data_IF_885395879121
#
_entry.id   IF_885395879121
#
_cell.length_a   1.000
_cell.length_b   1.000
_cell.length_c   1.000
_cell.angle_alpha   90.00
_cell.angle_beta   90.00
_cell.angle_gamma   90.00
#
_symmetry.space_group_name_H-M   'P 1'
#
loop_
_entity.id
_entity.type
_entity.pdbx_description
1 polymer ?
#
# COMPACT_ATOMS: atom_id res chain seq x y z
N UNK A 1 1.90 -2.59 -13.08
CA UNK A 1 3.30 -2.17 -15.11
C UNK A 1 4.23 -1.44 -13.74
N UNK A 2 5.54 -1.96 -13.85
CA UNK A 2 6.92 -0.86 -13.13
C UNK A 2 6.69 -0.03 -14.48
N UNK A 3 7.17 1.21 -13.43
CA UNK A 3 7.01 2.32 -14.56
C UNK A 3 7.89 2.77 -15.17
N UNK A 4 9.09 1.94 -14.90
CA UNK A 4 10.60 1.97 -15.55
C UNK A 4 10.63 1.42 -16.71
N UNK A 5 9.64 0.22 -17.17
CA UNK A 5 9.75 -0.27 -18.19
C UNK A 5 8.22 -0.10 -19.27
N UNK A 6 7.75 0.78 -18.95
CA UNK A 6 7.12 1.72 -19.41
C UNK A 6 7.51 2.41 -20.85
N UNK A 7 6.41 1.69 -21.86
CA UNK A 7 6.92 2.30 -23.07
C UNK A 7 5.54 2.31 -23.98
N UNK A 8 5.52 3.57 -24.47
CA UNK A 8 4.18 4.18 -25.48
C UNK A 8 4.33 3.09 -26.71
N UNK A 9 4.82 2.13 -27.39
CA UNK A 9 4.93 1.45 -28.11
C UNK A 9 4.38 -0.18 -27.94
N UNK A 10 4.23 -0.24 -26.21
CA UNK A 10 3.90 -1.22 -25.65
C UNK A 10 2.67 -0.70 -26.09
N UNK A 11 1.93 0.37 -25.19
CA UNK A 11 0.90 0.75 -24.86
C UNK A 11 -0.03 0.64 -25.89
N UNK A 12 0.41 1.31 -26.87
CA UNK A 12 -0.47 1.20 -28.42
C UNK A 12 -1.04 0.25 -28.80
N UNK A 13 -0.75 -1.34 -28.47
CA UNK A 13 -1.02 -2.46 -28.66
C UNK A 13 -1.99 -2.65 -27.72
N UNK A 14 -1.85 -2.22 -26.43
CA UNK A 14 -3.03 -2.63 -26.01
C UNK A 14 -4.22 -1.93 -25.58
N UNK A 15 -4.31 -0.76 -26.10
CA UNK A 15 -4.96 0.36 -26.89
C UNK A 15 -6.61 0.07 -27.26
N UNK A 16 -6.08 -0.87 -27.77
CA UNK A 16 -7.75 -1.17 -28.70
C UNK A 16 -8.59 -2.08 -27.96
N UNK A 17 -8.08 -3.03 -26.75
CA UNK A 17 -9.17 -3.26 -26.14
C UNK A 17 -10.12 -2.44 -25.00
N UNK A 18 -9.32 -1.71 -24.23
CA UNK A 18 -10.15 -0.67 -23.36
C UNK A 18 -9.27 -0.27 -22.31
N UNK A 19 -9.69 1.00 -22.05
CA UNK A 19 -8.52 1.61 -21.20
C UNK A 19 -9.22 1.73 -19.67
N UNK A 20 -8.39 0.77 -19.37
CA UNK A 20 -8.45 -0.03 -18.10
C UNK A 20 -7.42 1.80 -17.34
N UNK A 21 -7.65 1.46 -15.76
CA UNK A 21 -7.08 2.64 -14.97
C UNK A 21 -5.22 2.01 -15.16
N UNK A 22 -4.63 2.83 -15.63
CA UNK A 22 -2.60 2.44 -14.78
C UNK A 22 -2.88 2.54 -13.78
N UNK A 23 -1.68 1.44 -13.68
CA UNK A 23 -1.30 1.28 -11.88
C UNK A 23 0.10 1.65 -11.67
N UNK A 24 0.95 2.18 -11.34
CA UNK A 24 2.15 2.30 -10.40
C UNK A 24 2.61 2.03 -9.46
N UNK A 25 3.28 1.56 -8.85
CA UNK A 25 3.52 1.61 -7.51
C UNK A 25 4.72 2.36 -7.14
N UNK A 26 4.94 3.57 -6.35
CA UNK A 26 5.80 4.42 -5.87
C UNK A 26 6.77 3.59 -4.55
N UNK A 27 5.50 3.22 -3.60
CA UNK A 27 5.84 2.23 -2.37
C UNK A 27 5.85 3.34 -1.66
N UNK A 28 6.42 4.54 -1.36
CA UNK A 28 7.15 5.61 -0.76
C UNK A 28 6.49 6.92 -1.76
N UNK A 29 5.85 8.17 -1.03
CA UNK A 29 5.69 9.40 -0.87
C UNK A 29 7.05 10.38 -1.27
N UNK A 30 7.72 10.12 -0.46
CA UNK A 30 8.90 10.73 -1.01
C UNK A 30 10.37 9.92 -1.48
N UNK A 31 11.22 10.61 -2.12
CA UNK A 31 12.48 10.15 -2.61
C UNK A 31 13.31 9.57 -1.21
N UNK A 32 13.65 10.04 -0.29
CA UNK A 32 14.17 9.44 0.81
C UNK A 32 13.49 7.88 1.16
N UNK A 33 12.05 7.75 1.33
CA UNK A 33 11.50 6.40 1.33
C UNK A 33 12.02 5.96 0.60
N UNK A 34 11.67 6.09 -0.53
CA UNK A 34 12.17 4.75 -1.76
C UNK A 34 13.36 4.60 -1.81
N UNK A 35 14.74 5.30 -1.05
CA UNK A 35 15.80 4.64 -1.40
C UNK A 35 15.87 3.90 0.19
N UNK A 36 15.47 4.25 1.02
CA UNK A 36 15.39 3.67 2.33
C UNK A 36 14.81 2.14 1.81
N UNK A 37 13.61 1.78 1.14
CA UNK A 37 13.69 0.37 1.06
C UNK A 37 14.11 -0.39 -0.40
N UNK A 38 15.16 0.56 -1.04
CA UNK A 38 15.98 0.48 -2.41
C UNK A 38 14.63 0.28 -3.48
N UNK A 39 14.21 1.14 -3.57
CA UNK A 39 12.95 0.90 -4.78
C UNK A 39 13.54 1.37 -6.28
N UNK A 40 14.75 2.51 -6.04
CA UNK A 40 15.47 2.47 -7.30
C UNK A 40 14.47 3.43 -8.06
N UNK A 41 13.65 4.13 -7.68
CA UNK A 41 12.42 5.09 -8.52
C UNK A 41 12.42 6.24 -7.98
N UNK A 42 12.87 7.29 -8.85
CA UNK A 42 12.75 8.37 -8.66
C UNK A 42 11.43 9.22 -8.98
N UNK A 43 11.07 10.41 -8.36
CA UNK A 43 10.20 11.28 -8.79
C UNK A 43 10.24 11.32 -10.03
N UNK A 44 11.04 12.00 -10.99
CA UNK A 44 11.26 12.16 -11.94
C UNK A 44 10.77 10.97 -13.20
N UNK A 45 11.51 9.99 -12.60
CA UNK A 45 10.80 8.63 -13.41
C UNK A 45 9.08 8.53 -13.38
N UNK A 46 8.45 8.66 -12.03
CA UNK A 46 7.17 8.50 -11.92
C UNK A 46 6.46 9.38 -12.45
N UNK A 47 6.83 10.47 -12.76
CA UNK A 47 5.92 11.95 -13.18
C UNK A 47 6.38 11.75 -14.63
N UNK A 48 7.64 11.41 -15.43
CA UNK A 48 7.57 11.21 -16.56
C UNK A 48 6.50 10.04 -17.21
N UNK A 49 7.05 8.48 -16.52
CA UNK A 49 5.63 7.60 -16.78
C UNK A 49 3.90 7.98 -16.98
N UNK A 50 4.04 8.70 -15.84
CA UNK A 50 3.00 9.48 -16.08
C UNK A 50 2.42 10.32 -17.06
N UNK A 51 3.27 11.00 -17.33
CA UNK A 51 3.00 12.03 -18.39
C UNK A 51 2.55 11.71 -19.87
N UNK A 52 4.01 10.10 -20.03
CA UNK A 52 3.71 9.48 -21.09
C UNK A 52 2.11 8.62 -21.33
N UNK A 53 1.23 8.13 -20.36
CA UNK A 53 0.18 7.87 -19.71
C UNK A 53 -0.63 8.73 -20.43
N UNK A 54 -0.92 9.89 -19.81
CA UNK A 54 -1.77 10.98 -20.57
C UNK A 54 -1.72 11.15 -21.61
N UNK A 55 -0.62 11.54 -22.41
CA UNK A 55 -0.32 11.69 -23.60
C UNK A 55 -0.45 10.45 -24.48
N UNK A 56 -0.46 9.06 -23.83
CA UNK A 56 -0.94 8.07 -24.70
C UNK A 56 -2.70 7.99 -24.14
N UNK A 57 -3.24 9.52 -23.66
CA UNK A 57 -5.19 9.27 -23.71
C UNK A 57 -5.55 8.55 -22.43
N UNK A 58 -4.62 8.10 -21.42
CA UNK A 58 -5.31 7.97 -19.86
C UNK A 58 -5.77 8.93 -19.30
N UNK A 59 -6.52 8.97 -18.38
CA UNK A 59 -7.23 10.26 -17.53
C UNK A 59 -7.22 8.92 -15.97
N UNK A 60 -7.12 8.38 -15.82
CA UNK A 60 -7.03 7.60 -14.46
C UNK A 60 -5.87 6.58 -14.29
N UNK A 61 -5.18 7.00 -13.32
CA UNK A 61 -3.55 6.88 -12.90
C UNK A 61 -4.22 6.50 -11.03
N UNK A 62 -3.94 4.94 -11.22
CA UNK A 62 -3.79 4.53 -9.33
C UNK A 62 -2.21 4.33 -9.08
N UNK A 63 -1.79 4.94 -7.61
CA UNK A 63 -0.52 4.98 -7.30
C UNK A 63 -0.22 4.21 -5.68
N UNK A 64 0.16 2.84 -5.92
CA UNK A 64 0.68 2.06 -4.61
C UNK A 64 1.51 2.42 -3.48
N UNK A 65 1.17 2.47 -2.32
CA UNK A 65 2.37 3.14 -1.40
C UNK A 65 1.98 2.05 -0.27
N UNK A 66 3.15 2.43 0.69
CA UNK A 66 3.10 1.65 1.98
C UNK A 66 3.10 2.75 2.73
N UNK A 67 2.32 2.17 4.03
CA UNK A 67 2.47 3.34 5.46
C UNK A 67 3.08 2.02 6.59
N UNK A 68 3.70 2.90 7.41
CA UNK A 68 4.54 1.75 8.98
C UNK A 68 5.79 0.98 8.01
N UNK A 69 6.43 2.17 7.17
CA UNK A 69 7.80 1.42 6.74
C UNK A 69 8.91 1.66 7.92
N UNK A 70 9.75 1.09 8.42
CA UNK A 70 11.08 1.41 9.03
C UNK A 70 11.62 2.62 8.90
N UNK A 71 11.64 3.52 10.02
CA UNK A 71 12.24 5.46 9.70
C UNK A 71 11.54 6.42 8.95
N UNK A 72 10.01 5.83 8.93
CA UNK A 72 8.85 6.83 7.98
C UNK A 72 8.68 7.91 9.11
N UNK A 73 8.55 9.30 8.28
CA UNK A 73 8.18 10.22 9.06
C UNK A 73 6.93 11.04 8.30
N UNK A 74 6.71 11.81 9.22
CA UNK A 74 5.24 12.75 8.82
C UNK A 74 5.06 13.36 7.41
N UNK A 75 6.20 13.77 7.26
CA UNK A 75 6.40 14.09 5.89
C UNK A 75 6.61 13.26 4.93
N UNK A 76 7.29 11.73 4.86
CA UNK A 76 7.53 10.94 3.88
C UNK A 76 5.44 10.36 3.98
N UNK A 77 4.67 10.78 4.79
CA UNK A 77 3.38 10.00 4.74
C UNK A 77 2.39 11.04 4.06
N UNK A 78 3.06 12.44 4.32
CA UNK A 78 2.51 13.42 3.18
C UNK A 78 2.69 13.86 2.50
N UNK A 79 3.99 13.43 1.95
CA UNK A 79 4.52 13.29 0.73
C UNK A 79 3.83 12.13 -0.08
N UNK A 80 2.81 11.61 -0.11
CA UNK A 80 1.61 10.57 -0.45
C UNK A 80 0.86 11.68 -1.64
N UNK A 81 0.63 12.78 -0.54
CA UNK A 81 -0.31 13.54 -0.82
C UNK A 81 0.37 14.59 -2.16
N UNK A 82 1.32 15.00 -1.73
CA UNK A 82 2.00 15.75 -2.52
C UNK A 82 2.17 15.30 -3.77
N UNK A 83 3.16 13.65 -3.98
CA UNK A 83 3.16 12.97 -5.13
C UNK A 83 2.09 12.69 -6.08
N UNK A 84 1.03 12.54 -5.29
CA UNK A 84 -0.40 12.41 -6.10
C UNK A 84 -0.97 13.83 -6.46
N UNK A 85 -0.78 14.84 -6.28
CA UNK A 85 -0.84 16.37 -6.57
C UNK A 85 0.00 16.85 -7.69
N UNK A 86 1.64 16.70 -7.71
CA UNK A 86 2.13 16.53 -8.84
C UNK A 86 1.65 15.54 -9.77
N UNK A 87 1.05 14.80 -9.78
CA UNK A 87 0.86 13.59 -10.95
C UNK A 87 -0.61 14.16 -11.73
N UNK A 88 -1.62 14.73 -10.63
CA UNK A 88 -2.41 15.81 -11.19
C UNK A 88 -2.32 16.52 -12.08
N UNK A 89 -1.71 17.90 -11.25
CA UNK A 89 -1.20 19.16 -12.20
C UNK A 89 -0.64 18.39 -13.08
N UNK A 90 0.25 17.61 -13.14
CA UNK A 90 0.84 17.10 -14.75
C UNK A 90 -0.20 17.00 -15.94
N UNK A 91 -1.03 16.31 -15.35
CA UNK A 91 -2.40 16.28 -16.66
C UNK A 91 -2.96 17.61 -17.17
N UNK A 92 -2.91 18.55 -16.52
CA UNK A 92 -3.13 19.88 -16.73
C UNK A 92 -2.34 20.54 -17.48
N UNK A 93 -1.08 20.51 -17.27
CA UNK A 93 0.12 21.52 -17.72
C UNK A 93 0.19 20.44 -19.09
N UNK A 94 0.62 19.22 -18.99
CA UNK A 94 0.94 18.65 -20.43
C UNK A 94 0.03 18.66 -21.73
N UNK A 95 -1.73 18.48 -20.84
CA UNK A 95 -2.23 18.34 -22.29
C UNK A 95 -3.02 18.84 -22.09
N UNK A 96 -2.93 19.93 -23.35
CA UNK A 96 -3.84 20.59 -23.94
C UNK A 96 -5.50 20.68 -23.36
N UNK A 97 -6.58 21.62 -23.45
CA UNK A 97 -7.96 21.70 -22.78
C UNK A 97 -8.59 20.57 -23.46
N UNK A 98 -8.51 21.28 -25.17
CA UNK A 98 -8.54 20.76 -26.42
C UNK A 98 -8.70 18.87 -26.51
N UNK A 99 -7.78 18.50 -26.38
CA UNK A 99 -7.76 17.03 -26.30
C UNK A 99 -7.78 16.37 -25.05
N UNK A 100 -7.96 16.62 -23.72
CA UNK A 100 -8.35 16.51 -22.62
C UNK A 100 -9.75 15.19 -22.58
N UNK A 101 -9.72 13.87 -22.27
CA UNK A 101 -10.69 13.53 -22.37
C UNK A 101 -11.42 12.95 -20.67
N UNK A 102 -11.58 14.26 -20.71
CA UNK A 102 -12.44 14.77 -19.29
C UNK A 102 -11.16 14.98 -17.81
N UNK A 103 -11.63 14.85 -16.95
CA UNK A 103 -11.35 15.20 -15.83
C UNK A 103 -10.11 13.76 -15.59
N UNK A 104 -8.38 14.19 -15.09
CA UNK A 104 -7.71 13.22 -14.19
C UNK A 104 -8.52 13.33 -12.86
N UNK A 105 -8.00 11.71 -12.87
CA UNK A 105 -8.37 10.76 -11.68
C UNK A 105 -6.87 9.85 -11.15
N UNK A 106 -6.50 10.87 -10.24
CA UNK A 106 -5.36 9.87 -9.75
C UNK A 106 -5.90 9.63 -8.08
N UNK A 107 -5.57 7.91 -8.36
CA UNK A 107 -6.17 6.99 -6.71
C UNK A 107 -4.68 6.77 -6.22
N UNK A 108 -4.69 6.85 -5.01
CA UNK A 108 -3.33 6.60 -3.91
C UNK A 108 -3.87 5.69 -2.98
N UNK A 109 -3.57 4.56 -3.00
CA UNK A 109 -3.83 3.46 -2.33
C UNK A 109 -2.82 3.04 -1.59
N UNK A 110 -2.95 2.65 -0.32
CA UNK A 110 -2.06 2.10 0.86
C UNK A 110 -1.94 1.18 1.53
N UNK A 111 -1.11 0.06 1.25
CA UNK A 111 -1.10 -0.80 2.27
C UNK A 111 -0.25 -0.62 3.52
N UNK A 112 -0.67 -1.50 4.67
CA UNK A 112 0.26 -1.45 5.50
C UNK A 112 1.04 -1.96 5.68
N UNK A 113 2.59 -1.81 6.52
CA UNK A 113 3.80 -2.93 5.80
C UNK A 113 3.88 -3.60 6.43
N UNK A 114 3.95 -5.00 6.15
CA UNK A 114 4.03 -6.73 6.83
C UNK A 114 5.48 -6.96 5.91
N UNK A 115 6.43 -6.81 7.23
CA UNK A 115 7.58 -7.10 7.47
C UNK A 115 7.65 -8.99 6.84
N UNK A 116 8.38 -9.06 5.62
CA UNK A 116 7.86 -10.36 5.04
C UNK A 116 9.49 -11.37 5.66
N UNK A 117 9.29 -12.67 5.57
CA UNK A 117 10.17 -13.43 5.39
C UNK A 117 11.08 -13.10 4.46
N UNK A 118 12.55 -13.76 4.69
CA UNK A 118 13.60 -13.68 3.87
C UNK A 118 13.45 -12.37 3.00
N UNK A 119 13.57 -11.06 3.61
CA UNK A 119 13.66 -9.76 3.31
C UNK A 119 14.32 -9.11 3.96
N UNK A 120 15.17 -8.30 4.06
CA UNK A 120 16.06 -7.29 4.67
C UNK A 120 15.42 -7.09 5.96
N UNK A 121 14.19 -6.78 6.09
CA UNK A 121 13.27 -6.04 6.86
C UNK A 121 12.46 -7.43 7.94
N UNK A 122 12.78 -8.22 7.63
CA UNK A 122 12.14 -9.77 8.16
C UNK A 122 12.37 -9.35 9.98
N UNK A 123 13.51 -8.70 10.48
CA UNK A 123 13.83 -8.61 11.99
C UNK A 123 13.14 -6.88 12.45
N UNK A 124 12.35 -6.38 11.46
CA UNK A 124 11.73 -5.20 12.05
C UNK A 124 10.54 -5.13 12.49
N UNK A 125 9.70 -4.35 13.46
CA UNK A 125 8.44 -5.02 14.00
C UNK A 125 7.40 -4.38 13.39
N UNK A 126 5.86 -4.38 13.48
CA UNK A 126 4.94 -3.70 12.55
C UNK A 126 4.04 -2.63 13.58
N UNK A 127 4.06 -1.97 12.80
CA UNK A 127 3.08 -0.77 13.36
C UNK A 127 1.74 -1.43 14.10
N UNK A 128 1.23 -1.04 15.79
CA UNK A 128 -0.08 -1.82 15.92
C UNK A 128 -1.18 -1.45 14.87
N UNK A 129 -2.48 -1.41 15.70
CA UNK A 129 -3.52 -1.11 14.56
C UNK A 129 -3.69 0.51 14.41
N UNK A 130 -3.55 1.27 15.93
CA UNK A 130 -3.77 2.25 16.04
C UNK A 130 -2.66 3.39 15.70
N UNK A 131 -1.45 3.27 15.67
CA UNK A 131 -0.79 3.37 14.87
C UNK A 131 -0.57 3.67 13.01
N UNK A 132 -1.44 2.02 12.63
CA UNK A 132 -1.54 2.15 11.38
C UNK A 132 -2.94 2.87 11.06
N UNK A 133 -3.67 3.18 11.86
CA UNK A 133 -4.68 4.47 11.46
C UNK A 133 -4.09 5.67 11.46
N UNK A 134 -3.98 6.13 12.76
CA UNK A 134 -3.47 7.32 12.68
C UNK A 134 -2.12 7.61 11.53
N UNK A 135 -1.30 6.60 10.83
CA UNK A 135 -0.70 7.44 9.45
C UNK A 135 -1.89 7.42 8.79
N UNK A 136 -2.71 6.45 8.35
CA UNK A 136 -3.80 6.50 7.30
C UNK A 136 -4.42 7.98 7.56
N UNK A 137 -4.78 8.40 8.44
CA UNK A 137 -5.18 9.31 8.96
C UNK A 137 -4.08 11.06 8.63
N UNK A 138 -3.23 10.48 8.79
CA UNK A 138 -2.37 12.01 8.51
C UNK A 138 -2.18 12.21 7.10
N UNK A 139 -2.05 11.04 6.39
CA UNK A 139 -2.39 11.07 4.51
C UNK A 139 -3.61 11.52 4.28
N UNK A 140 -4.95 11.01 4.59
CA UNK A 140 -5.98 11.81 4.65
C UNK A 140 -6.28 13.25 5.01
N UNK A 141 -5.68 13.24 5.62
CA UNK A 141 -6.24 15.31 6.30
C UNK A 141 -4.77 16.00 5.32
N UNK A 142 -3.95 15.48 4.91
CA UNK A 142 -2.94 16.13 3.60
C UNK A 142 -4.01 16.03 2.34
N UNK A 143 -4.35 15.39 2.25
CA UNK A 143 -5.35 15.50 0.79
C UNK A 143 -6.61 16.00 0.77
N UNK A 144 -7.10 16.32 1.88
CA UNK A 144 -7.59 17.62 2.30
C UNK A 144 -7.58 19.06 1.80
N UNK A 145 -6.22 19.25 1.74
CA UNK A 145 -5.28 20.16 1.49
C UNK A 145 -5.17 20.61 -0.37
N UNK A 146 -5.06 19.64 -0.34
CA UNK A 146 -4.33 19.66 -2.08
C UNK A 146 -5.26 20.74 -2.79
N UNK A 147 -4.74 21.19 -3.92
CA UNK A 147 -5.58 22.47 -4.72
C UNK A 147 -6.07 21.49 -5.79
N UNK A 148 -6.37 20.20 -6.20
CA UNK A 148 -6.51 19.25 -7.49
C UNK A 148 -7.69 18.26 -6.60
N UNK A 149 -7.21 18.42 -5.30
CA UNK A 149 -8.27 17.46 -4.24
C UNK A 149 -9.72 17.20 -4.69
N UNK A 150 -10.67 17.65 -5.44
CA UNK A 150 -11.65 16.78 -6.45
C UNK A 150 -11.18 15.67 -7.49
N UNK A 151 -9.68 15.91 -8.25
CA UNK A 151 -9.01 14.94 -9.40
C UNK A 151 -8.60 13.78 -8.28
N UNK A 152 -8.13 13.95 -7.13
CA UNK A 152 -7.77 12.73 -5.60
C UNK A 152 -8.59 12.33 -5.09
N UNK A 153 -8.43 11.00 -5.08
CA UNK A 153 -8.88 10.09 -4.30
C UNK A 153 -7.57 9.72 -3.45
N UNK A 154 -7.95 8.90 -2.09
CA UNK A 154 -7.33 8.18 -1.26
C UNK A 154 -7.58 6.86 -0.46
N UNK A 155 -7.31 5.82 -0.74
CA UNK A 155 -7.67 4.79 0.41
C UNK A 155 -6.35 4.03 0.61
N UNK A 156 -7.10 3.23 1.88
CA UNK A 156 -6.07 2.38 2.83
C UNK A 156 -6.99 1.26 3.38
N UNK A 157 -5.81 -0.14 3.25
CA UNK A 157 -6.23 -1.26 3.42
C UNK A 157 -6.85 -1.27 5.23
N UNK A 158 -7.57 -2.19 5.66
CA UNK A 158 -8.11 -2.52 7.20
C UNK A 158 -6.88 -2.83 7.84
N UNK A 159 -6.74 -2.11 8.84
CA UNK A 159 -5.84 -2.67 9.87
C UNK A 159 -5.78 -4.18 10.19
N UNK A 160 -7.04 -4.61 10.80
CA UNK A 160 -7.09 -5.72 11.23
C UNK A 160 -6.80 -6.65 10.46
N UNK A 161 -7.28 -6.49 9.06
CA UNK A 161 -6.90 -7.59 8.13
C UNK A 161 -5.11 -7.68 8.12
N UNK A 162 -4.26 -6.52 8.21
CA UNK A 162 -3.17 -6.41 8.18
C UNK A 162 -2.36 -7.17 9.56
N UNK A 163 -2.90 -6.49 10.77
CA UNK A 163 -2.62 -7.49 11.83
C UNK A 163 -2.44 -8.91 11.45
N UNK A 164 -3.63 -9.63 11.06
CA UNK A 164 -3.70 -10.85 10.86
C UNK A 164 -2.87 -11.34 9.65
N UNK A 165 -2.67 -10.73 8.43
CA UNK A 165 -1.56 -11.03 7.49
C UNK A 165 -0.13 -10.95 8.09
N UNK A 166 -0.37 -10.25 9.03
CA UNK A 166 1.50 -9.84 9.97
C UNK A 166 1.52 -11.66 10.39
N UNK A 167 0.74 -11.85 11.32
CA UNK A 167 0.65 -12.98 12.11
C UNK A 167 0.73 -14.07 10.79
N UNK A 168 -0.09 -14.17 10.23
CA UNK A 168 0.38 -15.71 9.19
C UNK A 168 1.41 -15.56 8.45
N UNK A 169 2.01 -14.52 8.40
CA UNK A 169 3.24 -14.31 7.35
C UNK A 169 4.63 -14.76 8.14
N UNK A 170 4.57 -14.26 9.65
CA UNK A 170 5.39 -14.47 10.47
C UNK A 170 5.18 -15.52 11.45
N UNK A 171 3.99 -15.88 11.55
CA UNK A 171 3.93 -17.37 12.56
C UNK A 171 4.92 -18.51 12.64
N UNK A 172 4.73 -19.29 13.18
CA UNK A 172 5.12 -20.53 13.48
C UNK A 172 3.90 -21.88 13.29
N UNK A 173 4.34 -22.86 13.93
CA UNK A 173 3.25 -23.81 13.96
C UNK A 173 1.85 -23.51 15.01
N UNK A 174 2.13 -23.01 15.85
CA UNK A 174 1.09 -22.19 17.47
C UNK A 174 0.31 -21.90 16.35
N UNK A 175 0.07 -21.04 14.88
CA UNK A 175 -1.00 -20.34 14.79
C UNK A 175 -1.87 -21.28 13.67
N UNK A 176 -1.10 -22.81 13.67
CA UNK A 176 -2.26 -23.35 13.19
C UNK A 176 -3.20 -23.92 13.91
N UNK A 177 -3.73 -23.97 15.50
CA UNK A 177 -4.58 -23.93 16.13
C UNK A 177 -5.46 -23.04 16.52
N UNK A 178 -5.12 -21.84 16.04
CA UNK A 178 -5.93 -20.44 15.85
C UNK A 178 -6.82 -21.05 14.46
N UNK A 179 -6.13 -21.08 13.35
CA UNK A 179 -6.65 -21.49 12.05
C UNK A 179 -7.71 -22.19 12.21
N UNK A 180 -7.57 -23.36 13.02
CA UNK A 180 -7.99 -24.32 13.20
C UNK A 180 -9.79 -24.37 14.45
N UNK A 181 -9.46 -23.18 15.32
CA UNK A 181 -10.59 -22.79 16.40
C UNK A 181 -11.24 -21.76 15.61
N UNK A 182 -10.78 -21.03 14.57
CA UNK A 182 -11.44 -20.05 13.71
C UNK A 182 -12.54 -20.34 13.15
N UNK A 183 -12.26 -21.70 12.16
CA UNK A 183 -12.71 -22.66 11.40
C UNK A 183 -13.52 -23.25 11.82
N UNK A 184 -13.85 -23.82 12.58
CA UNK A 184 -14.93 -24.13 13.93
C UNK A 184 -15.74 -23.45 14.30
N UNK A 185 -15.31 -21.72 14.15
CA UNK A 185 -16.40 -20.92 14.60
C UNK A 185 -16.74 -20.50 13.61
N UNK A 186 -16.74 -21.18 12.34
CA UNK A 186 -17.43 -20.61 11.01
C UNK A 186 -17.11 -19.38 10.14
N UNK A 187 -15.66 -18.84 10.69
CA UNK A 187 -15.11 -17.96 9.51
C UNK A 187 -14.44 -18.45 8.28
N UNK A 188 -14.83 -18.46 7.20
CA UNK A 188 -14.40 -18.78 5.87
C UNK A 188 -14.40 -17.24 5.17
N UNK A 189 -13.66 -17.27 3.57
CA UNK A 189 -13.44 -16.33 2.98
C UNK A 189 -12.84 -14.93 3.73
N UNK A 190 -12.33 -14.89 4.97
CA UNK A 190 -11.42 -13.68 5.45
C UNK A 190 -10.97 -12.81 4.81
N UNK A 191 -10.71 -13.16 3.51
CA UNK A 191 -9.79 -12.10 2.76
C UNK A 191 -10.87 -11.35 2.03
N UNK A 192 -12.37 -11.61 2.14
CA UNK A 192 -13.47 -10.64 1.78
C UNK A 192 -13.76 -9.63 3.12
N UNK A 193 -13.50 -8.26 2.74
CA UNK A 193 -13.98 -7.25 4.04
C UNK A 193 -15.17 -7.75 4.67
N UNK A 194 -16.30 -8.40 3.78
CA UNK A 194 -17.97 -8.75 3.92
C UNK A 194 -17.41 -9.92 5.06
N UNK A 195 -16.70 -10.49 4.98
CA UNK A 195 -16.84 -11.96 5.63
C UNK A 195 -15.75 -12.11 6.93
N UNK A 196 -15.12 -11.32 6.58
CA UNK A 196 -14.01 -11.02 7.94
C UNK A 196 -14.47 -10.58 9.37
N UNK A 197 -14.42 -11.36 10.13
CA UNK A 197 -14.62 -10.90 12.00
C UNK A 197 -13.24 -11.16 12.17
N UNK A 198 -13.17 -9.60 12.94
CA UNK A 198 -11.89 -9.52 13.71
C UNK A 198 -11.72 -10.21 15.07
N UNK A 199 -13.98 -10.07 15.91
CA UNK A 199 -13.45 -10.68 17.18
C UNK A 199 -13.46 -12.34 16.97
N UNK A 200 -14.42 -13.32 15.80
CA UNK A 200 -14.00 -14.08 16.13
C UNK A 200 -12.25 -14.81 16.10
N UNK A 201 -11.37 -13.88 15.21
CA UNK A 201 -10.12 -14.13 15.60
C UNK A 201 -9.35 -13.53 16.90
N UNK A 202 -9.90 -12.83 17.47
CA UNK A 202 -9.37 -12.73 18.84
C UNK A 202 -9.45 -13.36 19.87
N UNK A 203 -11.12 -14.51 20.00
CA UNK A 203 -11.08 -15.08 20.79
C UNK A 203 -10.51 -16.61 20.60
N UNK A 204 -10.52 -16.52 19.29
CA UNK A 204 -9.61 -17.55 18.64
C UNK A 204 -8.36 -17.80 19.37
N UNK A 205 -7.40 -16.64 19.24
CA UNK A 205 -6.18 -16.50 19.84
C UNK A 205 -6.07 -16.75 21.42
N UNK A 206 -6.92 -15.76 21.74
CA UNK A 206 -7.16 -16.11 23.02
C UNK A 206 -7.41 -17.59 23.57
N UNK A 207 -8.40 -17.80 22.98
CA UNK A 207 -8.71 -19.40 23.15
C UNK A 207 -7.58 -20.19 22.97
N UNK A 208 -6.66 -20.04 22.23
CA UNK A 208 -5.38 -21.10 21.66
C UNK A 208 -4.23 -21.04 22.52
N UNK A 209 -4.06 -19.41 23.23
CA UNK A 209 -3.30 -18.70 24.20
C UNK A 209 -1.87 -18.43 23.28
N UNK A 210 -2.30 -17.34 22.01
CA UNK A 210 -1.31 -17.16 21.43
C UNK A 210 -1.73 -15.95 21.27
N UNK A 211 -0.62 -15.05 21.10
CA UNK A 211 -0.16 -13.73 21.18
C UNK A 211 -0.15 -13.29 20.00
N UNK A 212 -1.17 -12.44 19.57
CA UNK A 212 -0.76 -12.06 17.92
C UNK A 212 0.61 -11.04 18.23
N UNK A 213 0.64 -10.38 19.29
CA UNK A 213 1.47 -9.18 19.35
C UNK A 213 3.19 -9.59 19.56
N UNK A 214 2.96 -10.85 19.63
CA UNK A 214 4.50 -11.71 19.71
C UNK A 214 5.10 -11.89 18.32
N UNK A 215 3.93 -12.05 17.07
CA UNK A 215 4.34 -11.94 15.24
C UNK A 215 4.48 -10.63 15.12
N UNK A 216 4.28 -9.80 15.44
CA UNK A 216 3.63 -8.27 14.66
C UNK A 216 4.40 -7.25 15.81
N UNK A 217 4.11 -6.79 16.41
CA UNK A 217 4.76 -5.41 16.98
C UNK A 217 5.90 -6.08 18.15
N UNK A 218 6.20 -7.20 18.05
CA UNK A 218 7.22 -7.24 19.12
C UNK A 218 8.78 -7.08 18.39
N UNK A 219 9.71 -6.26 19.29
CA UNK A 219 10.95 -5.81 18.79
C UNK A 219 11.76 -7.15 18.42
N UNK A 220 12.71 -7.73 17.64
CA UNK A 220 13.02 -9.03 17.24
C UNK A 220 14.72 -8.48 17.38
N UNK A 221 15.52 -9.39 17.81
CA UNK A 221 16.84 -9.53 18.00
C UNK A 221 17.31 -10.02 16.71
N UNK A 222 18.59 -9.48 15.95
CA UNK A 222 19.10 -9.66 14.84
C UNK A 222 20.02 -11.29 15.19
N UNK A 223 20.00 -11.80 15.81
CA UNK A 223 20.58 -13.39 16.33
C UNK A 223 19.06 -14.30 16.80
N UNK A 224 18.24 -14.29 16.20
CA UNK A 224 16.50 -14.33 16.74
C UNK A 224 16.72 -15.93 16.09
N UNK A 225 16.61 -16.92 15.43
CA UNK A 225 16.03 -18.02 14.91
C UNK A 225 14.62 -18.08 14.42
N UNK A 226 14.79 -17.72 13.28
CA UNK A 226 12.89 -18.05 12.67
C UNK A 226 12.40 -19.23 12.29
N UNK A 227 11.16 -19.58 12.51
CA UNK A 227 10.53 -20.67 11.63
C UNK A 227 10.77 -20.53 10.52
N UNK A 228 11.08 -20.28 9.78
CA UNK A 228 12.09 -20.04 8.73
C UNK A 228 13.34 -20.38 8.33
N UNK A 229 14.30 -19.94 8.85
CA UNK A 229 15.84 -20.47 9.13
C UNK A 229 15.96 -21.33 8.52
#
# INVERSE_FOLDING_TARGET
>A
LRIDAFSLDVMSKVQDIKKSSLTFAPEAGTQRMRDVINKGLTEEIILKGAAEAFHGGWNRVKLYFMLGLPTETREDMEGIALLSEKVAELYYDEIPKEQRNGKVQVVASSSFFVPKPFTPFQWAQMCTKEEFLERAYIVKDKFKEMLNRKSLKYNYHEADLTVLEGVLARGDRRVAAVVEEVYKNGAMFDSWGEYFNNDTWMQAFETCGVDPDFYTVRERSLDEVFPWD
#
